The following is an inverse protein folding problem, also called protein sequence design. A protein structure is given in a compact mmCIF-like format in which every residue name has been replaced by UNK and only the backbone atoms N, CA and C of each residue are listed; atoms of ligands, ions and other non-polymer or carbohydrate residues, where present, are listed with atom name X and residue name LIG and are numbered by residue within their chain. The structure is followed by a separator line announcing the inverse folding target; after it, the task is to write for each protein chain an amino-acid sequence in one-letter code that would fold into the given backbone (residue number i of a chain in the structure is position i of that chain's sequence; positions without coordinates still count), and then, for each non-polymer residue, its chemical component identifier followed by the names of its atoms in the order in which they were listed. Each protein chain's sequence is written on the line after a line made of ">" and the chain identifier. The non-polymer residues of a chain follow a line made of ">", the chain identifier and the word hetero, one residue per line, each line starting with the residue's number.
data_IF_185004010655
#
_entry.id   IF_185004010655
#
_cell.length_a   1.000
_cell.length_b   1.000
_cell.length_c   1.000
_cell.angle_alpha   90.00
_cell.angle_beta   90.00
_cell.angle_gamma   90.00
#
_symmetry.space_group_name_H-M   'P 1'
#
loop_
_entity.id
_entity.type
_entity.pdbx_description
1 polymer ?
#
# COMPACT_ATOMS: atom_id res chain seq x y z
N UNK A 1 18.03 -17.56 -2.77
CA UNK A 1 16.48 -17.26 -3.81
C UNK A 1 15.48 -18.27 -3.83
N UNK A 2 14.59 -17.75 -2.84
CA UNK A 2 13.44 -18.62 -2.93
C UNK A 2 12.34 -17.95 -3.85
N UNK A 3 11.30 -18.62 -4.31
CA UNK A 3 10.91 -19.21 -5.25
C UNK A 3 9.66 -18.31 -5.64
N UNK A 4 10.07 -17.78 -7.12
CA UNK A 4 9.07 -16.27 -7.33
C UNK A 4 7.90 -16.97 -8.38
N UNK A 5 7.11 -17.86 -7.78
CA UNK A 5 6.14 -18.43 -8.74
C UNK A 5 4.47 -18.26 -7.95
N UNK A 6 4.08 -17.61 -6.88
CA UNK A 6 2.18 -17.67 -6.40
C UNK A 6 2.15 -16.55 -5.18
N UNK A 7 2.49 -15.34 -5.52
CA UNK A 7 2.75 -14.69 -4.45
C UNK A 7 1.71 -13.86 -3.39
N UNK A 8 0.94 -14.10 -4.17
CA UNK A 8 -0.83 -13.49 -3.91
C UNK A 8 -1.53 -14.60 -3.02
N UNK A 9 -1.53 -15.63 -3.18
CA UNK A 9 -2.24 -17.45 -3.16
C UNK A 9 -2.94 -17.20 -2.11
N UNK A 10 -3.75 -16.62 -1.98
CA UNK A 10 -5.31 -16.58 -1.21
C UNK A 10 -6.34 -16.66 -1.80
N UNK A 11 -6.95 -17.89 -1.60
CA UNK A 11 -8.36 -17.84 -1.71
C UNK A 11 -9.52 -17.08 -1.99
N UNK A 12 -9.71 -16.76 -0.27
CA UNK A 12 -10.44 -15.76 0.08
C UNK A 12 -9.67 -15.16 0.66
N UNK A 13 -10.60 -13.47 0.97
CA UNK A 13 -10.36 -12.83 1.41
C UNK A 13 -9.87 -12.85 3.49
N UNK A 14 -10.27 -13.99 3.78
CA UNK A 14 -10.27 -14.37 5.36
C UNK A 14 -8.43 -14.92 5.32
N UNK A 15 -8.14 -15.59 4.23
CA UNK A 15 -6.74 -16.34 3.78
C UNK A 15 -5.74 -15.06 4.24
N UNK A 16 -6.51 -13.83 3.66
CA UNK A 16 -5.09 -12.86 3.52
C UNK A 16 -5.80 -12.33 4.99
N UNK A 17 -6.78 -12.05 5.57
CA UNK A 17 -6.24 -11.93 7.16
C UNK A 17 -5.54 -12.45 7.94
N UNK A 18 -5.45 -13.77 7.80
CA UNK A 18 -5.47 -15.10 8.87
C UNK A 18 -3.54 -15.02 8.43
N UNK A 19 -2.95 -14.49 7.05
CA UNK A 19 -2.27 -14.45 6.95
C UNK A 19 -1.02 -12.97 7.75
N UNK A 20 -2.17 -11.54 7.26
CA UNK A 20 -2.07 -10.66 7.66
C UNK A 20 -2.85 -9.94 8.63
N UNK A 21 -2.57 -10.27 10.05
CA UNK A 21 -3.67 -9.80 10.84
C UNK A 21 -3.47 -8.45 11.87
N UNK A 22 -2.58 -8.18 10.86
CA UNK A 22 -2.55 -6.26 11.00
C UNK A 22 -3.82 -5.48 10.60
N UNK A 23 -4.23 -6.37 9.51
CA UNK A 23 -5.07 -5.62 8.62
C UNK A 23 -7.01 -5.30 9.42
N UNK A 24 -6.83 -6.10 10.74
CA UNK A 24 -8.00 -5.96 11.54
C UNK A 24 -7.91 -4.53 12.43
N UNK A 25 -6.43 -3.74 12.55
CA UNK A 25 -6.50 -2.70 13.45
C UNK A 25 -6.82 -1.62 12.09
N UNK A 26 -6.37 -1.87 10.71
CA UNK A 26 -6.54 -0.93 10.04
C UNK A 26 -7.50 -0.56 9.39
N UNK A 27 -8.62 -1.58 9.18
CA UNK A 27 -10.22 -1.63 8.68
C UNK A 27 -10.99 -2.48 9.58
N UNK A 28 -12.37 -2.14 9.61
CA UNK A 28 -13.33 -2.52 10.31
C UNK A 28 -14.40 -3.58 9.17
N UNK A 29 -14.12 -3.72 8.20
CA UNK A 29 -15.05 -4.75 7.58
C UNK A 29 -14.31 -6.39 7.78
N UNK A 30 -15.20 -7.34 8.20
CA UNK A 30 -15.35 -8.14 8.77
C UNK A 30 -14.62 -9.00 7.82
N UNK A 31 -13.62 -10.26 8.01
CA UNK A 31 -12.82 -11.27 7.15
C UNK A 31 -14.06 -11.85 6.12
N UNK A 32 -13.68 -12.33 5.01
CA UNK A 32 -14.88 -12.40 4.60
C UNK A 32 -14.78 -14.02 3.84
N UNK A 33 -15.58 -14.81 3.47
CA UNK A 33 -14.86 -16.40 2.55
C UNK A 33 -15.30 -15.90 1.05
N UNK A 34 -15.77 -14.79 0.99
CA UNK A 34 -15.22 -14.49 -0.54
C UNK A 34 -13.79 -14.02 -1.49
N UNK A 35 -13.74 -14.21 -2.70
CA UNK A 35 -12.68 -14.05 -3.48
C UNK A 35 -12.10 -12.66 -3.21
N UNK A 36 -10.52 -12.22 -3.06
CA UNK A 36 -10.02 -10.95 -2.74
C UNK A 36 -10.44 -9.73 -3.97
N UNK A 37 -11.16 -10.53 -5.08
CA UNK A 37 -11.30 -9.00 -6.08
C UNK A 37 -12.64 -9.10 -5.45
N UNK A 38 -13.71 -10.01 -5.40
CA UNK A 38 -15.12 -9.56 -5.08
C UNK A 38 -15.66 -8.76 -3.68
N UNK A 39 -14.26 -9.26 -2.68
CA UNK A 39 -14.77 -8.44 -1.62
C UNK A 39 -13.91 -7.10 -1.60
N UNK A 40 -12.76 -7.20 -2.04
CA UNK A 40 -12.27 -5.02 -3.11
C UNK A 40 -13.79 -4.85 -3.82
N UNK A 41 -14.19 -5.32 -4.11
CA UNK A 41 -15.45 -4.67 -5.15
C UNK A 41 -16.90 -4.43 -3.88
N UNK A 42 -17.02 -5.26 -3.03
CA UNK A 42 -17.65 -4.87 -1.77
C UNK A 42 -17.01 -3.88 -1.14
N UNK A 43 -16.49 -4.10 -0.59
CA UNK A 43 -16.01 -2.85 0.17
C UNK A 43 -16.01 -1.33 -0.79
N UNK A 44 -15.76 -1.41 -2.35
CA UNK A 44 -15.92 -0.03 -2.69
C UNK A 44 -17.08 0.30 -3.08
N UNK A 45 -18.08 -0.49 -3.23
CA UNK A 45 -19.77 -0.34 -2.78
C UNK A 45 -20.65 -0.51 -1.72
N UNK A 46 -19.51 -0.54 -0.86
CA UNK A 46 -20.04 -0.33 0.76
C UNK A 46 -19.94 0.96 1.60
N UNK A 47 -20.04 1.16 2.71
CA UNK A 47 -19.93 2.66 3.30
C UNK A 47 -19.08 3.19 3.46
N UNK A 48 -17.70 2.38 3.18
CA UNK A 48 -16.28 3.03 3.56
C UNK A 48 -15.53 2.45 2.10
N UNK A 49 -15.83 2.96 1.23
CA UNK A 49 -14.58 2.81 0.15
C UNK A 49 -13.00 2.87 0.41
N UNK A 50 -12.94 3.90 1.13
CA UNK A 50 -11.31 3.99 1.68
C UNK A 50 -10.88 2.82 1.98
N UNK A 51 -11.63 1.84 3.11
CA UNK A 51 -11.16 0.29 3.18
C UNK A 51 -11.12 -0.68 2.18
N UNK A 52 -11.18 -0.17 0.64
CA UNK A 52 -10.49 -1.13 -0.30
C UNK A 52 -9.56 -0.59 -0.59
N UNK A 53 -8.48 0.96 -0.43
CA UNK A 53 -7.25 1.16 -0.64
C UNK A 53 -6.78 0.46 0.51
N UNK A 54 -7.12 0.16 1.47
CA UNK A 54 -6.61 -0.81 2.98
C UNK A 54 -5.90 -1.89 2.61
N UNK A 55 -7.29 -2.25 2.30
CA UNK A 55 -7.70 -3.93 1.64
C UNK A 55 -6.02 -4.18 0.32
N UNK A 56 -6.09 -3.18 -0.26
CA UNK A 56 -5.30 -3.54 -1.85
C UNK A 56 -3.93 -3.44 -1.55
N UNK A 57 -3.61 -2.41 -0.42
CA UNK A 57 -2.52 -2.08 0.22
C UNK A 57 -2.06 -3.38 0.71
N UNK A 58 -2.70 -4.38 1.90
CA UNK A 58 -2.27 -5.37 1.94
C UNK A 58 -2.60 -6.81 1.12
N UNK A 59 -3.35 -6.84 -0.03
CA UNK A 59 -3.35 -7.53 -0.92
C UNK A 59 -2.27 -8.09 -1.57
N UNK A 60 -1.33 -6.61 -2.16
CA UNK A 60 -0.49 -6.68 -2.97
C UNK A 60 1.22 -7.30 -2.40
N UNK A 61 1.78 -7.33 -2.95
CA UNK A 61 3.39 -7.56 -3.09
C UNK A 61 4.19 -6.06 -2.50
N UNK A 62 5.05 -6.15 -1.55
CA UNK A 62 5.60 -5.18 -1.03
C UNK A 62 5.47 -3.69 -1.72
N UNK A 63 6.96 -3.64 -3.26
CA UNK A 63 6.85 -2.91 -3.96
C UNK A 63 5.45 -2.47 -4.80
N UNK A 64 4.47 -3.22 -4.83
CA UNK A 64 3.06 -2.95 -6.15
C UNK A 64 2.21 -2.40 -4.84
N UNK A 65 2.43 -2.80 -3.86
CA UNK A 65 1.50 -1.83 -2.14
C UNK A 65 2.22 -0.65 -2.38
N UNK A 66 3.39 -0.36 -2.19
CA UNK A 66 3.77 1.42 -2.25
C UNK A 66 3.16 1.52 -3.56
N UNK A 67 3.54 1.11 -4.85
CA UNK A 67 3.13 1.75 -6.10
C UNK A 67 1.64 2.51 -6.15
N UNK A 68 1.05 1.23 -5.57
CA UNK A 68 -0.31 1.21 -5.31
C UNK A 68 -0.96 2.67 -4.28
N UNK A 69 0.13 3.05 -3.37
CA UNK A 69 0.25 4.10 -2.48
C UNK A 69 0.18 5.50 -3.04
N UNK A 70 1.19 5.41 -3.67
CA UNK A 70 1.90 6.47 -4.86
C UNK A 70 0.60 6.78 -5.83
N UNK A 71 -0.20 6.10 -6.50
CA UNK A 71 -0.98 6.26 -7.62
C UNK A 71 -1.98 7.17 -6.42
N UNK A 72 -2.20 5.96 -5.16
CA UNK A 72 -3.85 6.57 -4.72
C UNK A 72 -3.55 8.24 -3.84
N UNK A 73 -2.05 8.41 -3.85
CA UNK A 73 -2.10 9.91 -3.19
C UNK A 73 -1.81 10.90 -4.39
N UNK A 74 -1.03 10.43 -5.43
CA UNK A 74 -1.03 11.25 -6.52
C UNK A 74 -2.42 11.77 -7.01
N UNK A 75 -3.53 11.24 -6.72
CA UNK A 75 -4.96 11.84 -8.01
C UNK A 75 -5.61 12.84 -6.57
N UNK A 76 -4.41 13.05 -5.17
CA UNK A 76 -4.86 13.98 -4.14
C UNK A 76 -3.62 14.81 -4.30
N UNK A 77 -2.63 14.94 -4.99
CA UNK A 77 -1.79 15.60 -5.19
C UNK A 77 -2.24 17.92 -4.66
N UNK A 78 -3.02 18.07 -5.36
CA UNK A 78 -3.27 19.37 -5.23
C UNK A 78 -3.71 19.54 -3.17
N UNK A 79 -3.60 18.71 -2.26
CA UNK A 79 -4.01 18.37 -1.31
C UNK A 79 -2.61 18.21 -0.65
N UNK A 80 -1.59 17.54 -1.35
CA UNK A 80 -0.51 17.57 -0.43
C UNK A 80 0.72 18.60 -0.19
N UNK A 81 1.46 18.47 0.98
CA UNK A 81 2.44 19.74 1.44
C UNK A 81 3.69 19.59 -0.25
N UNK A 82 4.24 20.76 -0.28
CA UNK A 82 5.57 20.44 -1.09
C UNK A 82 6.17 19.16 -0.37
N UNK A 83 6.61 19.12 1.04
CA UNK A 83 7.36 17.85 1.15
C UNK A 83 6.81 16.44 0.92
N UNK A 84 5.36 16.36 0.85
CA UNK A 84 5.03 15.59 0.62
C UNK A 84 4.81 14.75 -1.26
N UNK A 85 4.92 15.99 -2.04
CA UNK A 85 5.21 16.35 -3.38
C UNK A 85 6.55 15.36 -3.20
N UNK A 86 7.44 15.70 -2.76
CA UNK A 86 9.06 15.52 -2.83
C UNK A 86 9.26 13.63 -2.40
N UNK A 87 8.46 13.63 -1.71
CA UNK A 87 8.51 12.17 -0.90
C UNK A 87 7.94 11.36 -2.21
N UNK A 88 6.84 11.73 -3.03
CA UNK A 88 6.44 10.74 -3.93
C UNK A 88 7.21 10.73 -4.85
N UNK A 89 8.02 11.70 -5.41
CA UNK A 89 9.01 11.50 -6.61
C UNK A 89 10.45 10.30 -5.99
N UNK A 90 10.79 10.61 -4.78
CA UNK A 90 11.55 9.97 -4.16
C UNK A 90 10.87 7.97 -4.32
N UNK A 91 10.10 7.76 -3.87
CA UNK A 91 9.05 6.73 -4.17
C UNK A 91 9.22 6.02 -5.79
N UNK A 92 8.65 7.02 -6.41
CA UNK A 92 8.51 6.73 -7.83
C UNK A 92 9.95 6.49 -7.94
N UNK A 93 11.06 7.33 -8.37
CA UNK A 93 12.25 7.03 -8.30
C UNK A 93 12.67 5.31 -7.99
N UNK A 94 12.26 5.00 -6.79
CA UNK A 94 12.83 3.62 -5.78
C UNK A 94 11.87 2.86 -6.64
N UNK A 95 10.24 2.83 -6.93
CA UNK A 95 9.61 2.29 -7.61
C UNK A 95 10.07 1.45 -9.11
N UNK A 96 10.85 2.47 -9.82
CA UNK A 96 11.33 2.06 -11.22
C UNK A 96 12.54 1.60 -11.29
N UNK A 97 13.08 1.83 -10.23
CA UNK A 97 14.97 1.47 -9.88
C UNK A 97 15.21 1.02 -8.30
N UNK A 98 14.52 -0.23 -7.68
CA UNK A 98 14.58 -0.55 -6.40
C UNK A 98 16.02 -0.96 -6.53
N UNK A 99 17.15 -1.33 -7.12
CA UNK A 99 18.23 -1.77 -7.19
C UNK A 99 19.23 -0.59 -6.81
N UNK A 100 19.07 0.07 -6.88
CA UNK A 100 19.86 1.56 -7.23
C UNK A 100 20.36 2.46 -6.00
N UNK A 101 21.24 1.87 -5.28
CA UNK A 101 21.73 2.39 -4.10
C UNK A 101 21.27 3.86 -3.59
N UNK A 102 21.63 4.78 -4.61
CA UNK A 102 21.24 6.14 -4.79
C UNK A 102 19.43 6.54 -4.25
N UNK A 103 18.40 5.67 -4.67
CA UNK A 103 16.96 6.14 -4.04
C UNK A 103 17.03 5.37 -3.45
N UNK A 104 17.45 4.46 -2.36
CA UNK A 104 17.33 3.50 -1.17
C UNK A 104 17.66 4.51 -0.30
N UNK A 105 18.86 5.18 -0.90
CA UNK A 105 19.67 6.10 0.21
C UNK A 105 18.98 7.28 0.08
N UNK A 106 18.45 8.41 -0.58
CA UNK A 106 17.62 9.32 -0.59
C UNK A 106 16.21 8.75 0.01
N UNK A 107 15.22 8.17 0.12
CA UNK A 107 14.27 7.44 1.02
C UNK A 107 14.45 7.73 2.48
N UNK A 108 15.86 6.83 2.82
CA UNK A 108 16.44 6.45 4.06
C UNK A 108 16.85 7.91 4.37
N UNK A 109 17.16 8.92 4.09
CA UNK A 109 17.67 10.41 4.28
C UNK A 109 16.16 11.63 4.79
N UNK A 110 15.04 11.42 4.35
CA UNK A 110 13.89 11.86 4.27
C UNK A 110 13.05 11.95 5.52
N UNK A 111 13.25 10.61 6.50
CA UNK A 111 12.74 9.82 7.14
C UNK A 111 12.52 10.66 8.46
N UNK A 112 11.58 11.31 9.05
CA UNK A 112 11.72 12.39 9.66
C UNK A 112 10.26 11.72 10.52
N UNK A 113 11.09 11.63 12.25
CA UNK A 113 9.82 10.75 12.74
C UNK A 113 8.92 12.16 13.58
N UNK A 114 7.86 12.46 12.81
CA UNK A 114 6.86 13.37 13.06
C UNK A 114 6.29 14.53 12.59
N UNK A 115 4.76 15.09 12.09
CA UNK A 115 3.69 13.82 11.77
C UNK A 115 3.95 12.82 10.88
N UNK A 116 3.56 11.58 10.90
CA UNK A 116 3.60 10.68 9.55
C UNK A 116 2.89 10.67 8.80
N UNK A 117 2.81 11.81 7.68
CA UNK A 117 2.32 12.07 6.33
C UNK A 117 1.67 10.33 5.35
N UNK A 118 0.37 10.62 4.87
CA UNK A 118 0.61 9.54 3.88
C UNK A 118 1.71 9.21 2.83
N UNK A 119 2.29 9.97 2.30
CA UNK A 119 3.55 10.08 1.68
C UNK A 119 4.50 9.53 2.47
N UNK A 120 4.94 9.77 3.95
CA UNK A 120 5.97 9.33 4.69
C UNK A 120 5.65 8.03 4.72
N UNK A 121 4.14 7.28 5.14
CA UNK A 121 3.87 6.02 5.15
C UNK A 121 4.59 4.71 3.96
N UNK A 122 4.50 5.55 2.81
CA UNK A 122 4.64 4.82 1.77
C UNK A 122 6.50 5.06 1.23
N UNK A 123 6.96 5.75 1.83
CA UNK A 123 8.34 6.07 1.62
C UNK A 123 9.31 5.21 2.60
#
# INVERSE_FOLDING_TARGET
>A
MAAMANELGYRTARDLFLACPAIARDMKSPAAAQPPLEFCRALLAGRVPEEAVTFCAYLLPERAAVWWGHECLSHLAELLAERDLELLSLVSDWVGEPGNPRHRAALGSVVDPSPATPAAWIA
#
